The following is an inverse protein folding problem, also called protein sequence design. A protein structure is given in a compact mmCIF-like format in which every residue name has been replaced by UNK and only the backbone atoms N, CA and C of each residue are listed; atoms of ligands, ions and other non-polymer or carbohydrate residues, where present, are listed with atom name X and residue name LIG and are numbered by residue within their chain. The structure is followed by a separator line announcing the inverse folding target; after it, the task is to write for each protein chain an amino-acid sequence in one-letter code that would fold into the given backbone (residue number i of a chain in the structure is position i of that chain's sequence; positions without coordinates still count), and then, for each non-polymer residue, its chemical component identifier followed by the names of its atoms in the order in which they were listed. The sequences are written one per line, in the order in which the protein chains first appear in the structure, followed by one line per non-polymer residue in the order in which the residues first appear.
data_IF_479601486327
#
_entry.id   IF_479601486327
#
_cell.length_a   1.000
_cell.length_b   1.000
_cell.length_c   1.000
_cell.angle_alpha   90.00
_cell.angle_beta   90.00
_cell.angle_gamma   90.00
#
_symmetry.space_group_name_H-M   'P 1'
#
loop_
_entity.id
_entity.type
_entity.pdbx_description
1 polymer ?
#
# COMPACT_ATOMS: atom_id res chain seq x y z
N UNK A 1 3.66 17.06 46.54
CA UNK A 1 4.74 16.06 45.38
C UNK A 1 4.08 14.79 44.59
N UNK A 2 3.22 14.48 44.83
CA UNK A 2 2.13 13.62 44.48
C UNK A 2 1.47 13.59 42.99
N UNK A 3 1.42 14.96 42.78
CA UNK A 3 -0.23 15.32 41.44
C UNK A 3 0.98 15.49 40.33
N UNK A 4 2.16 15.50 40.36
CA UNK A 4 3.31 15.93 39.39
C UNK A 4 3.59 14.17 38.72
N UNK A 5 3.62 13.26 39.36
CA UNK A 5 3.44 11.74 39.00
C UNK A 5 2.60 11.33 37.79
N UNK A 6 1.37 11.49 37.66
CA UNK A 6 0.81 11.28 36.55
C UNK A 6 0.80 12.45 35.16
N UNK A 7 1.64 13.22 35.34
CA UNK A 7 1.85 14.08 34.16
C UNK A 7 3.17 13.49 33.44
N UNK A 8 3.93 13.34 34.33
CA UNK A 8 5.58 13.04 33.85
C UNK A 8 4.92 11.57 33.31
N UNK A 9 3.86 10.67 33.76
CA UNK A 9 4.15 9.04 32.92
C UNK A 9 3.33 9.50 31.57
N UNK A 10 2.10 10.16 31.36
CA UNK A 10 1.42 10.85 30.10
C UNK A 10 3.07 11.25 28.87
N UNK A 11 4.28 12.14 29.66
CA UNK A 11 5.34 12.26 29.01
C UNK A 11 6.23 11.50 28.71
N UNK A 12 6.66 10.43 29.24
CA UNK A 12 7.21 9.16 28.78
C UNK A 12 6.17 8.26 27.64
N UNK A 13 4.72 8.30 27.93
CA UNK A 13 4.52 7.59 26.62
C UNK A 13 4.21 8.22 25.67
N UNK A 14 4.03 9.42 25.42
CA UNK A 14 4.25 10.35 24.49
C UNK A 14 5.51 10.39 23.47
N UNK A 15 6.62 10.13 24.01
CA UNK A 15 8.02 9.86 23.22
C UNK A 15 8.18 8.65 22.68
N UNK A 16 7.68 7.82 22.79
CA UNK A 16 7.25 6.77 22.00
C UNK A 16 6.13 6.50 20.99
N UNK A 17 5.23 7.18 20.69
CA UNK A 17 4.11 7.08 19.77
C UNK A 17 5.00 8.04 18.45
N UNK A 18 5.88 8.75 18.36
CA UNK A 18 5.83 9.61 17.25
C UNK A 18 6.36 8.46 15.91
N UNK A 19 7.35 7.45 16.44
CA UNK A 19 7.44 6.58 15.36
C UNK A 19 5.94 5.60 15.32
N UNK A 20 5.48 5.17 15.68
CA UNK A 20 4.00 4.87 15.57
C UNK A 20 2.83 5.77 14.87
N UNK A 21 3.33 7.04 15.48
CA UNK A 21 2.39 7.76 14.19
C UNK A 21 2.92 7.99 12.85
N UNK A 22 3.75 8.34 12.77
CA UNK A 22 4.82 8.57 11.20
C UNK A 22 4.88 7.20 10.58
N UNK A 23 4.66 6.05 11.71
CA UNK A 23 5.23 4.20 10.50
C UNK A 23 3.75 3.69 10.51
N UNK A 24 2.84 4.69 11.12
CA UNK A 24 1.42 4.41 10.74
C UNK A 24 0.87 4.79 9.29
N UNK A 25 0.99 5.99 9.56
CA UNK A 25 1.22 7.21 8.46
C UNK A 25 2.25 6.79 6.92
N UNK A 26 3.02 6.44 7.11
CA UNK A 26 3.54 6.02 6.00
C UNK A 26 3.55 4.08 5.92
N UNK A 27 3.13 3.60 6.95
CA UNK A 27 2.78 2.22 6.65
C UNK A 27 1.33 2.02 6.03
N UNK A 28 0.61 3.16 6.54
CA UNK A 28 -1.04 3.25 5.47
C UNK A 28 -1.04 3.69 4.22
N UNK A 29 0.12 4.72 3.80
CA UNK A 29 0.30 5.29 2.78
C UNK A 29 1.22 4.32 1.87
N UNK A 30 2.42 3.61 2.49
CA UNK A 30 2.97 2.40 1.59
C UNK A 30 2.30 1.15 1.80
N UNK A 31 1.62 0.93 2.07
CA UNK A 31 0.36 -0.25 2.09
C UNK A 31 -0.54 -0.11 1.00
N UNK A 32 -1.18 0.97 0.82
CA UNK A 32 -1.76 1.59 -0.07
C UNK A 32 -0.90 1.86 -2.03
N UNK A 33 0.03 2.70 -1.49
CA UNK A 33 1.11 2.56 -3.06
C UNK A 33 1.73 1.61 -3.21
N UNK A 34 1.78 0.29 -2.57
CA UNK A 34 2.48 -0.91 -2.30
C UNK A 34 1.71 -1.54 -3.15
N UNK A 35 0.68 -1.50 -3.35
CA UNK A 35 -0.75 -2.78 -3.57
C UNK A 35 -0.77 -2.08 -5.13
N UNK A 36 -0.66 -0.89 -5.02
CA UNK A 36 -0.84 0.13 -6.31
C UNK A 36 0.65 -0.41 -7.31
N UNK A 37 1.55 -0.04 -6.91
CA UNK A 37 3.10 -0.24 -7.96
C UNK A 37 3.29 -1.73 -8.34
N UNK A 38 2.53 -2.77 -7.24
CA UNK A 38 2.63 -4.05 -7.59
C UNK A 38 1.72 -4.56 -8.51
N UNK A 39 0.06 -3.97 -8.22
CA UNK A 39 -1.21 -3.75 -9.45
C UNK A 39 -0.18 -3.34 -10.74
N UNK A 40 0.38 -2.37 -10.87
CA UNK A 40 0.60 -1.58 -11.89
C UNK A 40 2.10 -2.73 -12.90
N UNK A 41 3.25 -3.32 -11.82
CA UNK A 41 3.98 -4.38 -12.50
C UNK A 41 3.09 -5.00 -13.44
N UNK A 42 2.38 -5.39 -12.40
CA UNK A 42 1.52 -6.93 -12.79
C UNK A 42 0.91 -6.47 -14.39
N UNK A 43 0.07 -5.03 -14.69
CA UNK A 43 -0.20 -4.68 -15.72
C UNK A 43 0.34 -4.25 -16.90
N UNK A 44 1.74 -4.09 -16.37
CA UNK A 44 2.70 -3.88 -17.57
C UNK A 44 3.32 -4.66 -18.21
N UNK A 45 3.46 -6.00 -17.08
CA UNK A 45 4.18 -7.33 -17.82
C UNK A 45 2.54 -7.73 -18.39
N UNK A 46 1.69 -7.60 -18.24
CA UNK A 46 0.69 -8.32 -19.18
C UNK A 46 0.25 -7.63 -20.37
N UNK A 47 0.07 -6.16 -20.63
CA UNK A 47 0.81 -5.52 -21.86
C UNK A 47 1.90 -5.89 -22.72
N UNK A 48 2.75 -5.92 -22.28
CA UNK A 48 3.96 -6.49 -22.63
C UNK A 48 4.31 -7.40 -23.49
N UNK A 49 3.59 -9.01 -22.58
CA UNK A 49 3.02 -10.33 -23.33
C UNK A 49 2.06 -9.95 -24.69
N UNK A 50 1.02 -9.08 -24.59
CA UNK A 50 0.29 -8.73 -25.53
C UNK A 50 0.65 -8.27 -26.59
N UNK A 51 1.64 -7.35 -26.38
CA UNK A 51 2.55 -7.02 -27.51
C UNK A 51 3.33 -7.18 -27.94
N UNK A 52 4.01 -8.53 -27.46
CA UNK A 52 4.42 -9.40 -27.81
C UNK A 52 3.94 -10.77 -28.63
N UNK A 53 2.56 -11.01 -28.67
CA UNK A 53 1.83 -12.07 -29.22
C UNK A 53 1.88 -12.92 -28.37
N UNK A 54 2.38 -12.96 -27.44
CA UNK A 54 2.15 -14.15 -26.52
C UNK A 54 1.16 -14.44 -26.02
N UNK A 55 -0.17 -13.66 -25.69
CA UNK A 55 -1.51 -13.81 -25.39
C UNK A 55 -2.10 -13.70 -26.24
N UNK A 56 -3.21 -14.21 -25.93
CA UNK A 56 -4.46 -13.27 -27.36
C UNK A 56 -5.73 -12.87 -26.87
N UNK A 57 -6.04 -11.96 -27.22
CA UNK A 57 -6.62 -10.93 -26.49
C UNK A 57 -7.74 -10.83 -25.71
N UNK A 58 -8.65 -12.39 -25.64
CA UNK A 58 -9.75 -12.68 -24.81
C UNK A 58 -9.02 -12.67 -23.38
N UNK A 59 -7.96 -13.67 -23.49
CA UNK A 59 -7.24 -13.99 -22.23
C UNK A 59 -6.35 -12.68 -21.64
N UNK A 60 -5.82 -11.75 -22.22
CA UNK A 60 -5.68 -10.21 -22.43
C UNK A 60 -6.49 -9.66 -21.02
N UNK A 61 -7.69 -9.11 -22.26
CA UNK A 61 -9.37 -8.59 -21.65
C UNK A 61 -9.45 -9.56 -20.13
N UNK A 62 -9.73 -10.65 -19.95
CA UNK A 62 -9.56 -11.70 -18.42
C UNK A 62 -9.18 -10.91 -17.49
N UNK A 63 -7.09 -11.35 -17.93
CA UNK A 63 -6.54 -11.00 -16.91
C UNK A 63 -6.40 -9.58 -16.49
N UNK A 64 -6.73 -8.71 -17.30
CA UNK A 64 -6.92 -7.10 -17.05
C UNK A 64 -7.66 -7.03 -15.97
N UNK A 65 -9.23 -7.41 -15.91
CA UNK A 65 -10.15 -7.45 -15.62
C UNK A 65 -10.32 -7.80 -14.47
N UNK A 66 -9.28 -8.84 -14.31
CA UNK A 66 -8.89 -9.17 -12.39
C UNK A 66 -7.53 -8.59 -11.62
N UNK A 67 -7.08 -7.82 -12.06
CA UNK A 67 -5.91 -6.92 -11.78
C UNK A 67 -6.56 -5.44 -11.33
N UNK A 68 -7.41 -5.01 -12.28
CA UNK A 68 -8.87 -3.99 -12.14
C UNK A 68 -9.63 -4.05 -10.60
N UNK A 69 -9.88 -4.93 -10.74
CA UNK A 69 -11.15 -5.61 -9.69
C UNK A 69 -10.21 -5.25 -8.34
N UNK A 70 -8.62 -5.92 -8.17
CA UNK A 70 -8.16 -6.21 -7.10
C UNK A 70 -7.05 -4.64 -7.13
N UNK A 71 -7.15 -3.77 -7.64
CA UNK A 71 -6.41 -2.06 -7.30
C UNK A 71 -7.85 -1.06 -7.38
N UNK A 72 -7.21 -0.33 -6.17
CA UNK A 72 -8.16 0.93 -6.00
C UNK A 72 -8.21 1.92 -6.68
N UNK A 73 -6.93 1.71 -7.65
CA UNK A 73 -6.50 2.99 -8.82
C UNK A 73 -7.30 2.83 -10.22
N UNK A 74 -7.40 1.21 -10.59
CA UNK A 74 -7.53 1.06 -11.97
C UNK A 74 -8.78 0.51 -12.12
#
# INVERSE_FOLDING_TARGET
MKKYLPLLFLLCLSQWGCEFLGGAAVGSLATGAGYEINNKRQMDRLEEDYRNERMSRREYEERKRQIEHGSIIY
#
